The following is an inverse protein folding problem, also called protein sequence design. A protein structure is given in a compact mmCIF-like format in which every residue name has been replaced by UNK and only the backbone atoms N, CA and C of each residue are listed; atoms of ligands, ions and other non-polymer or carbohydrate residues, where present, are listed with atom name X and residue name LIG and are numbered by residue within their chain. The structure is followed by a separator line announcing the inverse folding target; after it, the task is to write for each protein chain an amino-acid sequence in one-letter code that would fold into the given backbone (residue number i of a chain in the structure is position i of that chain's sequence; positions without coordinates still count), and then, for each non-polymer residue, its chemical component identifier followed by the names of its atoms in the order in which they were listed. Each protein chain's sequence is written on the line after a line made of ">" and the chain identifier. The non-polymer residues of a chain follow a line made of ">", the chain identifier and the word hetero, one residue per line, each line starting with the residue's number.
data_IF_605586767911
#
_entry.id   IF_605586767911
#
_cell.length_a   1.000
_cell.length_b   1.000
_cell.length_c   1.000
_cell.angle_alpha   90.00
_cell.angle_beta   90.00
_cell.angle_gamma   90.00
#
_symmetry.space_group_name_H-M   'P 1'
#
loop_
_entity.id
_entity.type
_entity.pdbx_description
1 polymer ?
#
# COMPACT_ATOMS: atom_id res chain seq x y z
N UNK A 1 -7.61 21.45 -8.77
CA UNK A 1 -6.51 20.41 -8.68
C UNK A 1 -7.55 19.85 -7.72
N UNK A 2 -7.65 18.73 -8.06
CA UNK A 2 -8.42 17.43 -6.63
C UNK A 2 -7.49 17.42 -5.71
N UNK A 3 -7.78 17.32 -3.96
CA UNK A 3 -6.68 16.76 -3.29
C UNK A 3 -6.18 15.43 -3.44
N UNK A 4 -7.39 14.11 -3.51
CA UNK A 4 -6.40 12.80 -3.24
C UNK A 4 -7.02 11.74 -4.12
N UNK A 5 -6.36 11.12 -5.36
CA UNK A 5 -6.89 9.87 -6.18
C UNK A 5 -6.74 8.93 -4.87
N UNK A 6 -8.17 8.03 -4.80
CA UNK A 6 -7.57 6.44 -4.10
C UNK A 6 -7.18 5.92 -5.16
N UNK A 7 -6.19 5.14 -5.01
CA UNK A 7 -6.03 3.88 -6.47
C UNK A 7 -6.01 3.07 -5.98
N UNK A 8 -6.16 1.60 -6.73
CA UNK A 8 -5.69 0.02 -6.11
C UNK A 8 -5.87 -0.96 -8.15
N UNK A 9 -5.01 -1.46 -7.68
CA UNK A 9 -5.03 -2.52 -8.99
C UNK A 9 -5.34 -3.87 -8.66
N UNK A 10 -6.44 -4.31 -9.30
CA UNK A 10 -7.38 -5.71 -8.96
C UNK A 10 -7.03 -6.71 -10.51
N UNK A 11 -5.81 -7.42 -10.76
CA UNK A 11 -5.69 -8.29 -11.35
C UNK A 11 -5.98 -9.80 -11.59
N UNK A 12 -7.11 -10.49 -12.61
CA UNK A 12 -7.55 -11.74 -11.94
C UNK A 12 -8.09 -12.31 -11.13
N UNK A 13 -9.08 -10.88 -10.48
CA UNK A 13 -9.90 -11.45 -8.72
C UNK A 13 -11.21 -11.06 -9.64
N UNK A 14 -11.92 -11.86 -8.65
CA UNK A 14 -13.23 -12.18 -9.13
C UNK A 14 -14.20 -10.39 -9.24
N UNK A 15 -15.06 -10.34 -9.77
CA UNK A 15 -15.49 -9.17 -9.96
C UNK A 15 -16.65 -8.68 -8.41
N UNK A 16 -16.29 -9.45 -7.57
CA UNK A 16 -17.17 -9.56 -6.21
C UNK A 16 -16.30 -8.63 -5.20
N UNK A 17 -15.17 -8.68 -5.35
CA UNK A 17 -14.56 -7.95 -4.70
C UNK A 17 -14.29 -6.61 -5.29
N UNK A 18 -14.75 -5.87 -6.04
CA UNK A 18 -15.00 -4.96 -6.45
C UNK A 18 -16.12 -3.61 -5.70
N UNK A 19 -17.04 -4.71 -5.29
CA UNK A 19 -18.76 -3.64 -4.59
C UNK A 19 -17.74 -3.72 -3.25
N UNK A 20 -16.77 -4.57 -2.56
CA UNK A 20 -16.59 -4.61 -0.81
C UNK A 20 -15.29 -3.40 -1.06
N UNK A 21 -14.80 -3.34 -2.10
CA UNK A 21 -13.79 -2.26 -2.04
C UNK A 21 -14.56 -0.77 -2.00
N UNK A 22 -15.28 -0.78 -2.87
CA UNK A 22 -16.25 0.58 -2.97
C UNK A 22 -16.94 0.82 -2.21
N UNK A 23 -17.62 -0.21 -1.27
CA UNK A 23 -18.28 0.02 -0.31
C UNK A 23 -18.02 0.60 1.25
N UNK A 24 -16.39 -0.02 0.99
CA UNK A 24 -15.37 0.34 1.76
C UNK A 24 -15.00 2.12 1.97
N UNK A 25 -14.32 2.45 0.98
CA UNK A 25 -13.51 3.47 0.05
C UNK A 25 -15.07 4.39 0.45
N UNK A 26 -16.02 4.20 -0.59
CA UNK A 26 -16.95 5.36 0.05
C UNK A 26 -17.94 6.34 0.58
N UNK A 27 -16.96 5.47 1.58
CA UNK A 27 -17.59 6.31 3.23
C UNK A 27 -16.86 7.58 2.89
N UNK A 28 -15.72 7.98 2.70
CA UNK A 28 -14.65 8.44 2.68
C UNK A 28 -13.85 9.22 1.73
N UNK A 29 -14.77 8.73 0.22
CA UNK A 29 -13.92 9.34 -0.79
C UNK A 29 -15.69 9.41 -2.23
N UNK A 30 -15.65 10.30 -2.25
CA UNK A 30 -16.37 10.24 -3.63
C UNK A 30 -16.46 9.35 -4.63
N UNK A 31 -16.97 8.94 -5.58
CA UNK A 31 -17.14 7.50 -6.56
C UNK A 31 -15.79 7.91 -6.96
N UNK A 32 -15.99 9.19 -7.67
CA UNK A 32 -15.15 9.79 -9.13
C UNK A 32 -13.27 10.24 -8.31
N UNK A 33 -13.25 9.99 -7.21
CA UNK A 33 -12.08 9.99 -6.83
C UNK A 33 -11.77 8.57 -6.08
N UNK A 34 -12.52 7.51 -6.24
CA UNK A 34 -11.99 6.10 -6.01
C UNK A 34 -11.75 5.67 -7.64
N UNK A 35 -10.39 4.88 -7.71
CA UNK A 35 -10.13 4.43 -9.48
C UNK A 35 -9.55 3.13 -9.21
N UNK A 36 -10.13 2.02 -9.37
CA UNK A 36 -9.61 0.74 -9.81
C UNK A 36 -9.10 0.25 -11.31
N UNK A 37 -8.12 0.18 -11.29
CA UNK A 37 -7.53 -0.22 -12.48
C UNK A 37 -7.57 -1.74 -12.53
N UNK A 38 -8.40 -2.41 -13.43
CA UNK A 38 -8.52 -3.50 -14.16
C UNK A 38 -7.83 -4.39 -15.23
N UNK A 39 -7.26 -5.79 -14.73
CA UNK A 39 -6.54 -6.11 -15.84
C UNK A 39 -6.69 -7.35 -15.59
N UNK A 40 -6.82 -8.49 -16.30
CA UNK A 40 -7.43 -9.55 -16.62
C UNK A 40 -6.17 -10.09 -17.78
N UNK A 41 -6.21 -11.63 -18.14
CA UNK A 41 -6.27 -12.50 -19.28
C UNK A 41 -4.25 -12.15 -19.87
N UNK A 42 -3.87 -11.05 -19.87
CA UNK A 42 -2.24 -10.97 -19.49
C UNK A 42 -1.22 -11.85 -19.53
N UNK A 43 -0.88 -12.83 -20.96
CA UNK A 43 -0.23 -13.92 -20.79
C UNK A 43 1.06 -13.32 -20.83
N UNK A 44 1.83 -13.30 -19.69
CA UNK A 44 3.27 -12.39 -19.21
C UNK A 44 4.14 -14.27 -19.08
N UNK A 45 5.09 -14.55 -20.39
CA UNK A 45 5.99 -15.55 -19.35
C UNK A 45 6.61 -15.05 -19.17
N UNK A 46 7.00 -15.69 -17.37
CA UNK A 46 7.32 -15.37 -16.42
C UNK A 46 6.50 -16.25 -15.35
N UNK A 47 7.10 -15.84 -14.14
CA UNK A 47 7.01 -16.56 -12.73
C UNK A 47 5.61 -15.41 -12.05
N UNK A 48 5.35 -16.10 -11.11
CA UNK A 48 3.89 -15.45 -10.87
C UNK A 48 4.62 -13.88 -10.29
N UNK A 49 5.87 -14.02 -9.90
CA UNK A 49 6.09 -12.25 -9.08
C UNK A 49 6.57 -10.97 -10.11
N UNK A 50 6.93 -11.78 -11.58
CA UNK A 50 6.94 -10.73 -12.62
C UNK A 50 5.84 -10.33 -13.16
N UNK A 51 4.84 -11.42 -12.86
CA UNK A 51 3.62 -11.17 -13.78
C UNK A 51 2.69 -10.18 -12.45
N UNK A 52 2.81 -10.18 -10.98
CA UNK A 52 2.48 -8.53 -10.32
C UNK A 52 3.00 -7.78 -10.58
N UNK A 53 4.41 -7.72 -10.33
CA UNK A 53 5.10 -6.79 -10.80
C UNK A 53 4.56 -5.37 -12.14
N UNK A 54 4.31 -6.13 -13.27
CA UNK A 54 3.97 -6.00 -14.75
C UNK A 54 2.52 -5.33 -14.21
N UNK A 55 1.69 -6.17 -13.99
CA UNK A 55 0.22 -5.30 -13.13
C UNK A 55 -0.11 -4.48 -12.77
N UNK A 56 0.84 -4.64 -11.34
CA UNK A 56 0.81 -4.04 -10.34
C UNK A 56 1.45 -2.15 -10.46
N UNK A 57 2.74 -2.42 -11.39
CA UNK A 57 3.46 -1.11 -11.58
C UNK A 57 3.41 -0.73 -13.14
N UNK A 58 3.47 -1.58 -13.64
CA UNK A 58 3.47 -1.09 -14.98
C UNK A 58 1.89 -0.29 -15.32
N UNK A 59 0.81 -1.40 -15.53
CA UNK A 59 -0.56 -0.36 -15.30
C UNK A 59 -0.98 0.23 -14.20
N UNK A 60 -0.12 0.33 -13.26
CA UNK A 60 -0.39 1.52 -12.41
C UNK A 60 0.04 2.71 -12.86
N UNK A 61 1.51 3.00 -13.55
CA UNK A 61 2.29 4.18 -13.71
C UNK A 61 1.70 4.45 -15.21
N UNK A 62 1.40 3.78 -15.79
CA UNK A 62 0.49 4.62 -17.45
C UNK A 62 -1.06 4.89 -17.41
N UNK A 63 -2.08 4.38 -16.45
CA UNK A 63 -3.11 4.79 -15.48
C UNK A 63 -3.16 6.24 -14.71
N UNK A 64 -2.17 6.65 -13.76
CA UNK A 64 -1.59 7.53 -13.32
C UNK A 64 -1.57 8.98 -14.27
N UNK A 65 -0.25 8.12 -14.99
CA UNK A 65 -0.13 9.55 -16.20
C UNK A 65 -1.67 9.97 -17.09
N UNK A 66 -2.27 8.97 -17.67
CA UNK A 66 -2.84 9.45 -18.75
C UNK A 66 -4.60 9.89 -17.38
N UNK A 67 -4.93 9.29 -16.66
CA UNK A 67 -5.82 9.58 -15.97
C UNK A 67 -5.87 10.53 -14.00
N UNK A 68 -4.40 10.54 -13.89
CA UNK A 68 -4.84 11.30 -12.34
C UNK A 68 -3.81 12.12 -12.55
N UNK A 69 -2.76 12.72 -13.34
CA UNK A 69 -1.58 13.44 -13.33
C UNK A 69 -2.28 14.86 -13.70
N UNK A 70 -1.79 16.01 -12.97
CA UNK A 70 -2.08 17.37 -13.36
C UNK A 70 -3.74 17.21 -12.65
N UNK A 71 -4.38 16.44 -12.22
CA UNK A 71 -5.98 16.26 -11.86
C UNK A 71 -6.09 16.33 -10.52
N UNK A 72 -4.79 15.47 -9.71
CA UNK A 72 -5.29 15.11 -8.24
C UNK A 72 -3.54 15.52 -7.89
N UNK A 73 -3.47 15.94 -6.72
CA UNK A 73 -1.83 16.59 -6.21
C UNK A 73 -1.57 15.42 -5.54
N UNK A 74 -2.37 14.34 -5.31
CA UNK A 74 -1.95 13.07 -4.23
C UNK A 74 -2.32 12.10 -4.72
N UNK A 75 -1.97 10.93 -4.35
CA UNK A 75 -2.35 9.71 -4.30
C UNK A 75 -2.38 8.85 -3.06
N UNK A 76 -3.42 7.79 -2.84
CA UNK A 76 -3.45 7.12 -1.94
C UNK A 76 -3.09 5.77 -2.64
N UNK A 77 -2.74 4.69 -2.65
CA UNK A 77 -2.27 3.76 -2.87
C UNK A 77 -2.64 2.83 -2.26
N UNK A 78 -3.74 1.36 -2.32
CA UNK A 78 -3.96 0.41 -1.65
C UNK A 78 -4.23 -0.48 -2.38
N UNK A 79 -3.71 -1.91 -1.56
CA UNK A 79 -4.25 -3.31 -1.95
C UNK A 79 -5.38 -3.54 -1.55
N UNK A 80 -6.70 -3.94 -2.57
CA UNK A 80 -7.87 -3.85 -2.43
C UNK A 80 -8.24 -4.98 -1.58
N UNK A 81 -7.60 -6.16 -1.54
CA UNK A 81 -8.38 -7.23 -1.57
C UNK A 81 -8.42 -7.43 0.15
N UNK A 82 -7.13 -6.62 0.77
CA UNK A 82 -6.80 -7.14 2.31
C UNK A 82 -6.07 -5.56 2.97
N UNK A 83 -6.68 -4.29 2.68
CA UNK A 83 -6.41 -3.06 3.09
C UNK A 83 -8.27 -2.84 3.48
N UNK A 84 -8.60 -2.13 4.21
CA UNK A 84 -9.33 -1.64 5.24
C UNK A 84 -9.20 0.15 6.01
N UNK A 85 -10.15 0.98 5.64
CA UNK A 85 -10.05 2.21 6.43
C UNK A 85 -10.03 1.77 8.13
N UNK A 86 -9.73 2.46 9.04
CA UNK A 86 -10.18 2.33 10.31
C UNK A 86 -11.16 3.57 10.58
N UNK A 87 -10.47 4.78 9.91
CA UNK A 87 -11.03 6.20 10.66
C UNK A 87 -10.72 6.86 9.13
N UNK A 88 -11.44 8.15 8.94
CA UNK A 88 -11.26 9.31 8.06
C UNK A 88 -9.90 8.90 7.90
N UNK A 89 -9.60 9.69 6.41
CA UNK A 89 -8.56 9.78 5.84
C UNK A 89 -8.29 11.27 6.26
N UNK A 90 -9.39 12.06 6.67
CA UNK A 90 -9.18 13.82 6.66
C UNK A 90 -8.07 13.55 8.02
N UNK A 91 -7.20 14.84 7.60
CA UNK A 91 -6.07 15.08 8.32
C UNK A 91 -4.80 13.91 7.90
N UNK A 92 -4.68 13.28 7.10
CA UNK A 92 -3.70 12.49 6.38
C UNK A 92 -2.88 13.45 5.73
N UNK A 93 -3.66 14.17 4.67
CA UNK A 93 -2.92 15.24 3.83
C UNK A 93 -1.61 16.37 5.37
N UNK A 94 -1.94 17.07 5.91
CA UNK A 94 -1.84 17.32 6.96
C UNK A 94 -0.67 16.90 7.65
N UNK A 95 -0.80 16.07 7.87
CA UNK A 95 0.27 15.00 8.71
C UNK A 95 1.27 14.72 8.29
N UNK A 96 1.03 14.02 6.52
CA UNK A 96 2.16 13.99 5.54
C UNK A 96 3.32 15.30 5.03
N UNK A 97 2.62 16.61 5.17
CA UNK A 97 3.11 17.70 4.79
C UNK A 97 4.14 17.88 6.33
N UNK A 98 4.28 17.43 7.13
CA UNK A 98 5.02 17.54 8.37
C UNK A 98 5.94 17.02 7.73
N UNK A 99 6.43 15.90 7.57
CA UNK A 99 6.90 15.18 6.98
C UNK A 99 8.11 15.38 5.68
N UNK A 100 9.29 15.18 6.03
CA UNK A 100 10.13 15.85 5.11
C UNK A 100 10.92 14.46 3.83
N UNK A 101 9.72 14.07 3.32
CA UNK A 101 9.43 12.87 2.30
C UNK A 101 8.20 13.45 1.19
N UNK A 102 8.56 12.85 -0.21
CA UNK A 102 7.80 12.62 -1.21
C UNK A 102 6.57 11.59 -1.35
N UNK A 103 7.12 10.97 -1.13
CA UNK A 103 6.08 9.37 -0.76
C UNK A 103 6.06 8.70 0.69
N UNK A 104 5.32 8.66 1.46
CA UNK A 104 5.10 7.53 2.32
C UNK A 104 4.82 6.18 2.23
N UNK A 105 5.68 4.82 2.47
CA UNK A 105 5.07 3.49 2.23
C UNK A 105 4.70 2.75 3.67
N UNK A 106 3.91 1.93 3.60
CA UNK A 106 3.66 1.14 4.47
C UNK A 106 4.82 0.45 5.36
N UNK A 107 5.12 0.27 6.56
CA UNK A 107 6.29 -0.93 7.18
C UNK A 107 5.58 -2.16 8.06
N UNK A 108 6.66 -2.86 7.81
CA UNK A 108 6.24 -4.31 8.25
C UNK A 108 7.36 -4.48 9.31
N UNK A 109 7.42 -6.12 9.91
CA UNK A 109 8.32 -6.61 11.18
C UNK A 109 8.68 -7.32 10.48
N UNK A 110 8.80 -8.51 9.04
CA UNK A 110 9.24 -9.24 8.14
C UNK A 110 9.67 -8.41 6.74
N UNK A 111 11.31 -9.14 6.12
CA UNK A 111 11.65 -8.39 5.28
C UNK A 111 10.93 -9.17 4.22
N UNK A 112 10.55 -8.72 3.25
CA UNK A 112 10.33 -9.35 1.69
C UNK A 112 9.96 -8.65 0.70
N UNK A 113 11.00 -9.27 -0.56
CA UNK A 113 11.52 -10.59 -0.48
C UNK A 113 12.98 -10.53 0.24
N UNK A 114 13.19 -11.71 0.68
CA UNK A 114 14.36 -12.14 1.62
C UNK A 114 15.53 -11.59 0.64
N UNK A 115 16.20 -10.77 0.97
CA UNK A 115 17.34 -10.01 0.21
C UNK A 115 18.65 -10.43 1.38
N UNK A 116 19.88 -9.59 0.38
CA UNK A 116 21.13 -9.29 1.33
C UNK A 116 21.03 -7.93 1.55
N UNK A 117 19.71 -7.00 2.11
CA UNK A 117 19.81 -5.53 1.63
C UNK A 117 19.69 -5.23 3.15
N UNK A 118 19.46 -6.04 3.84
CA UNK A 118 18.92 -5.92 5.05
C UNK A 118 19.81 -5.23 6.49
N UNK A 119 21.41 -5.03 5.93
CA UNK A 119 22.68 -4.50 6.65
C UNK A 119 22.00 -2.72 6.08
N UNK A 120 21.26 -2.33 4.81
CA UNK A 120 20.88 -1.46 4.59
C UNK A 120 19.35 -0.25 5.24
N UNK A 121 18.56 -1.11 5.51
CA UNK A 121 17.77 -0.69 6.30
C UNK A 121 18.43 -0.30 8.07
N UNK A 122 18.97 -1.25 8.47
CA UNK A 122 19.39 -0.85 9.38
C UNK A 122 19.75 0.80 10.02
N UNK A 123 20.59 1.58 8.98
CA UNK A 123 20.74 2.48 8.31
C UNK A 123 19.73 3.60 8.64
N UNK A 124 18.30 3.23 7.99
CA UNK A 124 17.25 4.18 7.98
C UNK A 124 16.19 3.61 9.64
N UNK A 125 17.01 2.76 9.83
CA UNK A 125 15.99 2.42 10.96
C UNK A 125 16.09 4.07 12.46
N UNK A 126 14.63 3.71 12.60
CA UNK A 126 14.36 4.81 13.93
C UNK A 126 13.98 3.70 14.95
N UNK A 127 13.64 4.17 16.27
CA UNK A 127 13.67 3.23 17.32
C UNK A 127 11.84 2.57 16.84
N UNK A 128 11.85 1.31 16.27
CA UNK A 128 10.93 1.03 15.54
C UNK A 128 11.18 -0.75 15.72
N UNK A 129 9.93 -1.86 16.00
CA UNK A 129 10.25 -2.60 15.28
C UNK A 129 9.94 -3.04 13.69
N UNK A 130 9.15 -1.98 13.12
CA UNK A 130 8.41 -2.26 11.61
C UNK A 130 9.47 -1.52 10.99
N UNK A 131 10.34 -2.15 10.69
CA UNK A 131 11.55 -1.69 10.42
C UNK A 131 12.23 -2.12 8.22
N UNK A 132 10.76 -2.37 7.68
CA UNK A 132 11.04 -3.17 6.61
C UNK A 132 9.91 -2.26 5.85
N UNK A 133 10.23 -2.25 4.51
CA UNK A 133 8.46 -1.44 3.48
C UNK A 133 7.89 -2.63 3.01
N UNK A 134 6.37 -1.92 3.20
CA UNK A 134 5.11 -2.68 2.62
C UNK A 134 4.64 -2.37 1.16
N UNK A 135 4.22 -2.56 0.25
CA UNK A 135 4.53 -2.18 -0.61
C UNK A 135 2.93 -1.91 -0.86
N UNK A 136 2.17 -2.56 0.12
CA UNK A 136 0.40 -3.04 -0.52
C UNK A 136 -0.32 -1.50 0.02
N UNK A 137 0.37 -0.47 0.70
CA UNK A 137 0.31 0.86 1.15
C UNK A 137 1.26 2.22 0.97
N UNK A 138 0.96 3.02 0.21
CA UNK A 138 1.61 4.09 0.03
C UNK A 138 0.84 5.39 0.11
N UNK A 139 1.39 6.87 0.04
CA UNK A 139 0.79 7.77 0.10
C UNK A 139 1.80 9.08 -0.42
N UNK A 140 1.36 9.77 -1.63
CA UNK A 140 2.34 10.99 -1.76
C UNK A 140 1.93 11.59 -2.57
N UNK A 141 3.05 12.58 -3.39
CA UNK A 141 2.57 13.77 -5.06
C UNK A 141 2.38 12.84 -5.55
N UNK A 142 1.31 13.08 -6.78
CA UNK A 142 1.05 12.08 -7.78
C UNK A 142 2.49 11.71 -8.40
N UNK A 143 3.36 13.48 -9.00
CA UNK A 143 4.35 13.32 -9.61
C UNK A 143 5.55 12.33 -9.29
N UNK A 144 5.51 12.42 -7.83
CA UNK A 144 6.52 11.72 -7.21
C UNK A 144 6.26 10.54 -7.38
N UNK A 145 5.54 9.82 -7.03
CA UNK A 145 5.00 8.35 -7.03
C UNK A 145 4.88 7.72 -8.91
N UNK A 146 4.78 8.45 -9.65
CA UNK A 146 4.98 8.02 -11.33
C UNK A 146 6.61 8.27 -11.10
N UNK A 147 7.53 9.14 -10.60
CA UNK A 147 8.60 9.11 -10.94
C UNK A 147 9.41 8.09 -10.18
N UNK A 148 9.08 7.44 -8.97
CA UNK A 148 9.33 6.33 -8.73
C UNK A 148 9.54 5.16 -9.47
N UNK A 149 8.14 5.21 -9.95
CA UNK A 149 7.52 4.21 -10.65
C UNK A 149 8.20 3.70 -12.06
N UNK A 150 8.63 5.20 -12.71
CA UNK A 150 9.00 4.66 -13.61
C UNK A 150 10.45 4.69 -13.65
N UNK A 151 10.92 5.24 -12.65
CA UNK A 151 12.56 4.37 -12.13
C UNK A 151 12.80 3.20 -12.02
N UNK A 152 11.73 2.40 -11.20
CA UNK A 152 11.51 1.40 -11.32
C UNK A 152 11.03 0.01 -12.47
N UNK A 153 10.66 0.70 -13.29
CA UNK A 153 10.38 0.02 -14.82
C UNK A 153 11.47 -0.04 -15.30
N UNK A 154 12.09 1.51 -15.80
CA UNK A 154 13.73 2.02 -16.41
C UNK A 154 14.47 0.42 -15.80
N UNK A 155 14.63 0.40 -14.75
CA UNK A 155 15.94 -0.27 -14.36
C UNK A 155 15.77 -2.13 -14.36
N UNK A 156 16.70 -2.17 -14.82
CA UNK A 156 17.00 -3.72 -14.85
C UNK A 156 16.90 -4.71 -13.58
N UNK A 157 16.31 -4.86 -12.86
CA UNK A 157 15.99 -6.12 -11.82
C UNK A 157 16.39 -7.57 -11.65
N UNK A 158 16.89 -8.32 -11.37
CA UNK A 158 17.30 -9.56 -11.36
C UNK A 158 16.09 -10.22 -11.77
N UNK A 159 15.57 -11.18 -12.23
CA UNK A 159 14.51 -12.09 -11.87
C UNK A 159 13.90 -12.43 -11.14
N UNK A 160 12.85 -12.38 -10.19
CA UNK A 160 11.96 -13.07 -9.17
C UNK A 160 11.87 -11.96 -8.23
N UNK A 161 12.40 -10.84 -8.40
CA UNK A 161 11.85 -9.44 -7.66
C UNK A 161 10.21 -9.00 -7.86
N UNK A 162 9.68 -9.09 -6.78
CA UNK A 162 8.17 -8.71 -6.72
C UNK A 162 8.18 -7.19 -6.70
N UNK A 163 7.42 -6.47 -6.83
CA UNK A 163 7.02 -4.97 -6.43
C UNK A 163 7.60 -4.31 -5.21
N UNK A 164 7.21 -5.32 -4.33
CA UNK A 164 8.12 -4.83 -2.87
C UNK A 164 9.05 -4.77 -2.87
N UNK A 165 9.77 -5.82 -3.54
CA UNK A 165 11.25 -5.77 -3.31
C UNK A 165 11.72 -4.34 -4.29
N UNK A 166 11.34 -4.12 -5.29
CA UNK A 166 11.67 -2.80 -5.96
C UNK A 166 11.69 -1.59 -5.84
N UNK A 167 10.29 -1.62 -4.87
CA UNK A 167 9.96 -0.25 -3.64
C UNK A 167 10.78 -0.27 -2.68
N UNK A 168 11.05 -1.72 -2.36
CA UNK A 168 12.40 -1.39 -1.29
C UNK A 168 13.55 -0.91 -1.60
N UNK A 169 14.34 -1.59 -2.96
CA UNK A 169 15.71 -1.02 -3.41
C UNK A 169 15.47 0.53 -3.77
N UNK A 170 14.25 1.37 -4.10
CA UNK A 170 13.94 2.72 -4.22
C UNK A 170 13.70 3.54 -3.27
N UNK A 171 13.62 2.75 -1.76
CA UNK A 171 13.80 3.42 -1.11
C UNK A 171 14.83 3.41 -0.12
N UNK A 172 15.74 2.43 -0.31
CA UNK A 172 17.16 2.34 -0.16
C UNK A 172 18.30 3.36 -0.25
N UNK A 173 17.36 3.87 -1.73
CA UNK A 173 18.67 4.63 -2.55
C UNK A 173 18.14 6.14 -2.89
N UNK A 174 16.88 6.20 -2.42
CA UNK A 174 16.32 7.72 -1.89
C UNK A 174 16.02 8.17 -0.87
N UNK A 175 16.51 9.49 -0.35
CA UNK A 175 16.18 9.86 1.08
C UNK A 175 14.81 10.57 0.96
N UNK A 176 14.12 11.09 -0.27
CA UNK A 176 12.81 11.98 -0.07
C UNK A 176 11.34 10.59 -0.18
N UNK A 177 11.78 9.23 -0.01
CA UNK A 177 10.67 8.14 0.37
C UNK A 177 11.53 7.97 1.60
N UNK A 178 9.96 7.37 2.37
CA UNK A 178 9.79 6.94 3.66
C UNK A 178 9.32 6.19 3.87
N UNK A 179 9.20 4.95 5.01
CA UNK A 179 8.14 4.17 5.80
C UNK A 179 7.82 4.46 6.68
N UNK A 180 6.48 4.17 6.95
CA UNK A 180 5.47 4.39 7.96
C UNK A 180 6.10 3.82 9.20
N UNK A 181 7.42 3.89 9.79
CA UNK A 181 7.62 2.82 10.61
C UNK A 181 6.64 2.91 12.54
N UNK A 182 6.50 4.50 12.91
CA UNK A 182 5.44 4.31 13.60
C UNK A 182 3.77 4.40 13.81
N UNK A 183 3.35 3.52 12.38
CA UNK A 183 2.14 3.28 11.87
C UNK A 183 1.04 4.42 12.28
N UNK A 184 1.52 5.18 11.31
CA UNK A 184 0.74 6.94 11.73
C UNK A 184 -0.11 7.06 10.56
N UNK A 185 0.05 6.35 9.55
CA UNK A 185 -0.86 6.08 8.33
C UNK A 185 -1.22 4.75 8.17
N UNK A 186 -0.38 4.04 8.26
CA UNK A 186 -0.83 2.48 8.06
C UNK A 186 -0.36 1.53 9.20
N UNK A 187 -1.57 0.32 9.15
CA UNK A 187 -0.57 -0.46 10.33
C UNK A 187 -0.97 -1.68 8.98
N UNK A 188 0.54 -1.96 9.02
CA UNK A 188 0.49 -3.85 8.82
C UNK A 188 0.30 -4.76 9.52
N UNK A 189 -0.02 -5.97 9.55
CA UNK A 189 -0.50 -6.70 10.43
C UNK A 189 0.42 -7.84 10.55
N UNK A 190 0.90 -8.25 9.55
CA UNK A 190 2.35 -9.37 9.59
C UNK A 190 3.33 -9.14 10.49
N UNK A 191 3.64 -10.49 11.00
CA UNK A 191 4.01 -10.61 12.36
C UNK A 191 3.34 -9.77 13.67
N UNK A 192 2.59 -9.04 13.39
CA UNK A 192 1.87 -8.03 14.44
C UNK A 192 0.32 -8.15 14.84
N UNK A 193 -0.16 -9.34 14.51
CA UNK A 193 -1.79 -9.45 14.91
C UNK A 193 -1.86 -9.41 16.27
N UNK A 194 -0.68 -9.59 17.30
CA UNK A 194 -0.94 -9.18 18.62
C UNK A 194 -1.09 -7.86 18.84
N UNK A 195 -0.84 -7.14 18.68
CA UNK A 195 -1.31 -5.45 18.42
C UNK A 195 -2.76 -5.06 17.80
N UNK A 196 -3.79 -6.29 17.39
CA UNK A 196 -4.97 -6.05 17.25
C UNK A 196 -5.92 -6.50 17.93
N UNK A 197 -6.85 -5.48 18.72
CA UNK A 197 -8.34 -6.09 19.11
C UNK A 197 -9.54 -5.69 18.55
N UNK A 198 -10.39 -6.98 18.42
CA UNK A 198 -11.55 -7.11 17.76
C UNK A 198 -12.31 -7.47 19.03
N UNK A 199 -13.32 -6.25 19.39
CA UNK A 199 -14.27 -6.48 20.37
C UNK A 199 -15.28 -6.56 20.15
N UNK A 200 -16.61 -6.67 20.26
CA UNK A 200 -17.99 -6.87 19.41
C UNK A 200 -17.76 -6.35 18.20
N UNK A 201 -17.30 -6.63 17.01
CA UNK A 201 -17.02 -6.50 15.98
C UNK A 201 -15.80 -5.55 15.60
N UNK A 202 -15.90 -4.18 16.35
CA UNK A 202 -15.10 -3.39 16.58
C UNK A 202 -13.64 -3.47 16.76
N UNK A 203 -12.64 -3.49 15.55
CA UNK A 203 -11.03 -3.56 15.54
C UNK A 203 -10.68 -2.02 16.03
N UNK A 204 -9.51 -2.03 17.08
CA UNK A 204 -8.71 -1.23 17.44
C UNK A 204 -7.58 -1.66 17.72
N UNK A 205 -6.34 -0.73 17.19
CA UNK A 205 -5.05 -1.08 17.20
C UNK A 205 -4.42 -0.66 17.78
N UNK A 206 -3.59 -1.61 18.98
CA UNK A 206 -2.59 -1.09 20.05
C UNK A 206 -1.33 -0.53 19.77
N UNK A 207 -1.61 0.79 20.46
CA UNK A 207 -0.11 1.82 20.05
C UNK A 207 -0.04 2.64 18.27
N UNK A 208 -0.98 2.79 18.31
CA UNK A 208 -0.98 2.89 16.56
C UNK A 208 -2.66 3.78 16.12
N UNK A 209 -2.22 5.08 15.63
CA UNK A 209 -3.55 5.81 15.29
C UNK A 209 -3.17 5.56 13.61
N UNK A 210 -2.88 4.20 12.95
CA UNK A 210 -2.59 4.72 11.44
C UNK A 210 -4.55 4.78 11.32
N UNK A 211 -4.88 5.43 9.79
CA UNK A 211 -6.04 5.53 8.91
C UNK A 211 -6.46 4.16 8.47
N UNK A 212 -5.27 3.29 8.21
CA UNK A 212 -6.02 2.09 7.42
C UNK A 212 -5.13 1.07 8.36
N UNK A 213 -5.70 -0.20 7.93
CA UNK A 213 -5.13 -1.68 8.55
C UNK A 213 -4.59 -2.14 7.24
N UNK A 214 -3.39 -2.75 7.11
CA UNK A 214 -3.39 -3.89 5.70
C UNK A 214 -3.05 -5.31 6.21
N UNK A 215 -3.78 -6.15 6.31
CA UNK A 215 -4.17 -7.57 7.03
C UNK A 215 -3.58 -8.54 5.64
N UNK A 216 -2.11 -8.22 5.55
CA UNK A 216 -0.59 -8.44 4.48
C UNK A 216 -0.49 -10.02 5.75
N UNK A 217 0.10 -10.88 4.53
CA UNK A 217 0.62 -12.30 5.10
C UNK A 217 0.11 -13.17 4.87
N UNK A 218 -0.04 -14.64 5.17
CA UNK A 218 -0.30 -15.71 5.09
C UNK A 218 -1.81 -15.73 5.45
N UNK A 219 -2.92 -16.39 4.80
CA UNK A 219 -4.26 -16.00 5.28
C UNK A 219 -4.52 -17.29 6.52
N UNK A 220 -5.04 -17.00 7.75
CA UNK A 220 -5.16 -17.85 8.79
C UNK A 220 -6.86 -17.40 9.11
N UNK A 221 -7.13 -18.25 10.35
CA UNK A 221 -8.37 -18.33 11.35
C UNK A 221 -8.52 -16.65 11.82
N UNK A 222 -7.40 -16.07 12.33
CA UNK A 222 -7.26 -14.41 12.81
C UNK A 222 -7.19 -13.55 11.25
N UNK A 223 -7.00 -13.97 10.01
CA UNK A 223 -7.21 -12.84 8.94
C UNK A 223 -8.29 -13.02 8.69
N UNK A 224 -9.02 -14.50 9.00
CA UNK A 224 -10.89 -14.09 8.71
C UNK A 224 -11.62 -13.52 9.45
N UNK A 225 -10.98 -13.88 10.80
CA UNK A 225 -11.45 -12.88 12.27
C UNK A 225 -11.78 -11.32 11.93
N UNK A 226 -10.47 -10.79 11.96
CA UNK A 226 -10.09 -9.67 11.39
C UNK A 226 -10.89 -9.12 9.86
N UNK A 227 -11.06 -10.01 9.14
CA UNK A 227 -12.03 -9.58 7.67
C UNK A 227 -13.43 -9.33 8.20
N UNK A 228 -13.68 -10.42 8.96
CA UNK A 228 -15.11 -10.19 9.13
C UNK A 228 -15.74 -9.28 9.86
N UNK A 229 -14.74 -9.01 11.13
CA UNK A 229 -14.74 -7.56 12.17
C UNK A 229 -14.72 -6.73 11.18
N UNK A 230 -13.82 -6.22 10.18
CA UNK A 230 -13.72 -4.87 9.10
C UNK A 230 -14.98 -5.16 8.28
N UNK A 231 -15.60 -5.63 7.71
CA UNK A 231 -16.53 -6.15 7.23
C UNK A 231 -18.06 -5.71 7.97
N UNK A 232 -18.18 -6.38 9.13
CA UNK A 232 -19.12 -6.32 10.18
C UNK A 232 -19.74 -4.51 10.28
N UNK A 233 -18.61 -3.86 10.47
CA UNK A 233 -18.62 -2.47 11.29
C UNK A 233 -18.67 -1.57 9.68
N UNK A 234 -19.00 -2.05 9.20
CA UNK A 234 -19.46 -1.41 7.72
C UNK A 234 -20.69 -1.74 6.73
#
# INVERSE_FOLDING_TARGET
>A
MKEIALVTVLFDYPESYVPSFYKNASKFFDIEDIHIIRKSGLIVNGSYYDKLFYYKTVSLVEYLKNNILGKYKYVLFLDATDTNFLKSPEGIIEKFRKLNCSVILGAELGLWPPTNYTHLYDKKRKDSEKIYLNSGTYFGYTEKIIYHLDDIILKEYQTGIDDQGRWSIQYLLNEDLMIDQECEFFFSTYNSKKNVLIENGKVTLLNSNAFLIHDNGPYNDDTLKLTNALNENN
#
